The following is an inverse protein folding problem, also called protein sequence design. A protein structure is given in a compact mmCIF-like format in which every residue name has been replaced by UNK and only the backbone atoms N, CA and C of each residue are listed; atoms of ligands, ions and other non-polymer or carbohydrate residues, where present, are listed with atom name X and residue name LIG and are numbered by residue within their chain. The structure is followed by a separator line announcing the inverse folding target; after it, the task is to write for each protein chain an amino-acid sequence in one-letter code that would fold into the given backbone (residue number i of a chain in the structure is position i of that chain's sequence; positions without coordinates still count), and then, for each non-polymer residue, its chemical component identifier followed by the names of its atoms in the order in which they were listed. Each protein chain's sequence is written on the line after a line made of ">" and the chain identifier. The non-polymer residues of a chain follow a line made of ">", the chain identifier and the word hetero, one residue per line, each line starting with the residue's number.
data_IF_886734645652
#
_entry.id   IF_886734645652
#
_cell.length_a   1.000
_cell.length_b   1.000
_cell.length_c   1.000
_cell.angle_alpha   90.00
_cell.angle_beta   90.00
_cell.angle_gamma   90.00
#
_symmetry.space_group_name_H-M   'P 1'
#
loop_
_entity.id
_entity.type
_entity.pdbx_description
1 polymer ?
#
# COMPACT_ATOMS: atom_id res chain seq x y z
N UNK A 1 4.77 -31.84 101.38
CA UNK A 1 4.49 -32.96 100.76
C UNK A 1 3.66 -32.83 99.50
N UNK A 2 3.55 -33.48 98.42
CA UNK A 2 4.10 -32.58 96.79
C UNK A 2 2.49 -32.36 96.12
N UNK A 3 2.74 -31.71 94.90
CA UNK A 3 1.81 -31.87 93.26
C UNK A 3 2.96 -30.89 92.90
N UNK A 4 3.23 -31.42 91.68
CA UNK A 4 4.49 -30.49 90.46
C UNK A 4 3.67 -29.94 89.56
N UNK A 5 4.54 -28.81 89.04
CA UNK A 5 4.21 -27.81 88.15
C UNK A 5 3.56 -28.99 86.77
N UNK A 6 2.43 -27.48 86.30
CA UNK A 6 2.04 -28.13 84.66
C UNK A 6 2.37 -26.54 84.14
N UNK A 7 3.20 -26.79 83.06
CA UNK A 7 2.86 -25.88 81.84
C UNK A 7 2.10 -26.08 81.46
N UNK A 8 1.10 -25.47 81.21
CA UNK A 8 -0.03 -25.35 79.57
C UNK A 8 0.19 -24.21 79.01
N UNK A 9 1.03 -24.14 78.17
CA UNK A 9 0.48 -22.95 76.91
C UNK A 9 -0.43 -22.62 76.62
N UNK A 10 -1.03 -21.32 76.81
CA UNK A 10 -2.39 -21.25 76.43
C UNK A 10 -2.54 -20.79 74.65
N UNK A 11 -3.09 -22.46 74.42
CA UNK A 11 -3.31 -21.69 73.35
C UNK A 11 -4.35 -20.65 72.61
N UNK A 12 -3.82 -20.04 71.72
CA UNK A 12 -4.37 -18.95 70.88
C UNK A 12 -5.44 -19.35 70.26
N UNK A 13 -7.00 -18.87 70.26
CA UNK A 13 -7.71 -19.51 69.33
C UNK A 13 -7.49 -18.41 68.20
N UNK A 14 -7.58 -19.88 66.99
CA UNK A 14 -7.40 -18.89 65.58
C UNK A 14 -8.43 -18.50 65.37
N UNK A 15 -7.82 -16.91 64.83
CA UNK A 15 -8.64 -16.11 64.18
C UNK A 15 -9.21 -16.41 63.07
N UNK A 16 -10.66 -16.65 62.97
CA UNK A 16 -11.66 -16.93 61.20
C UNK A 16 -11.69 -15.84 60.67
N UNK A 17 -10.55 -15.16 59.68
CA UNK A 17 -10.73 -14.65 58.65
C UNK A 17 -11.64 -14.79 57.88
N UNK A 18 -12.81 -14.20 57.59
CA UNK A 18 -13.59 -13.97 57.09
C UNK A 18 -13.19 -14.31 55.55
N UNK A 19 -13.05 -15.62 54.44
CA UNK A 19 -12.64 -15.71 53.14
C UNK A 19 -13.44 -14.64 52.70
N UNK A 20 -13.26 -13.44 51.98
CA UNK A 20 -13.89 -12.36 50.93
C UNK A 20 -13.83 -13.10 49.81
N UNK A 21 -15.23 -13.44 48.84
CA UNK A 21 -15.67 -13.75 47.59
C UNK A 21 -14.80 -12.82 46.55
N UNK A 22 -13.24 -13.22 46.85
CA UNK A 22 -12.90 -12.53 45.57
C UNK A 22 -12.76 -12.95 44.34
N UNK A 23 -13.32 -14.11 44.02
CA UNK A 23 -13.02 -15.53 43.01
C UNK A 23 -13.95 -14.94 41.81
N UNK A 24 -15.72 -15.18 42.39
CA UNK A 24 -16.53 -14.44 41.30
C UNK A 24 -16.30 -13.12 40.08
N UNK A 25 -16.50 -12.40 40.87
CA UNK A 25 -15.44 -10.84 40.18
C UNK A 25 -14.93 -11.00 39.04
N UNK A 26 -13.40 -11.44 39.63
CA UNK A 26 -12.26 -11.51 38.59
C UNK A 26 -12.75 -12.68 37.81
N UNK A 27 -13.47 -13.83 37.94
CA UNK A 27 -14.11 -14.65 36.61
C UNK A 27 -14.60 -13.82 35.71
N UNK A 28 -15.87 -13.59 36.21
CA UNK A 28 -16.84 -12.75 35.04
C UNK A 28 -16.35 -11.59 34.13
N UNK A 29 -15.10 -10.90 34.83
CA UNK A 29 -14.16 -9.65 34.36
C UNK A 29 -13.46 -10.60 33.31
N UNK A 30 -12.67 -11.81 33.20
CA UNK A 30 -11.76 -12.10 32.22
C UNK A 30 -12.99 -13.33 31.25
N UNK A 31 -13.71 -13.48 32.27
CA UNK A 31 -14.49 -13.86 30.95
C UNK A 31 -15.01 -12.66 30.11
N UNK A 32 -15.84 -11.68 30.02
CA UNK A 32 -15.69 -10.46 29.68
C UNK A 32 -14.99 -9.98 28.60
N UNK A 33 -13.33 -10.32 29.11
CA UNK A 33 -12.21 -9.89 28.18
C UNK A 33 -11.78 -10.69 26.75
N UNK A 34 -11.88 -11.98 27.11
CA UNK A 34 -11.96 -13.20 26.41
C UNK A 34 -12.47 -13.23 25.36
N UNK A 35 -14.02 -12.96 25.83
CA UNK A 35 -15.25 -12.23 24.69
C UNK A 35 -14.72 -11.56 23.99
N UNK A 36 -14.33 -10.41 24.26
CA UNK A 36 -14.15 -9.24 23.68
C UNK A 36 -13.42 -9.30 22.31
N UNK A 37 -12.10 -10.27 23.06
CA UNK A 37 -11.18 -10.62 22.70
C UNK A 37 -11.53 -11.39 21.51
N UNK A 38 -11.80 -12.07 21.95
CA UNK A 38 -12.36 -13.42 20.37
C UNK A 38 -13.31 -12.90 19.31
N UNK A 39 -14.21 -11.96 20.44
CA UNK A 39 -14.93 -10.74 18.96
C UNK A 39 -14.27 -9.90 18.08
N UNK A 40 -13.19 -9.48 18.52
CA UNK A 40 -11.77 -8.64 17.27
C UNK A 40 -11.47 -9.23 16.68
N UNK A 41 -10.68 -10.55 17.68
CA UNK A 41 -9.95 -11.51 16.27
C UNK A 41 -10.74 -11.95 15.11
N UNK A 42 -11.75 -12.52 15.50
CA UNK A 42 -12.99 -12.84 14.15
C UNK A 42 -13.30 -12.41 13.59
N UNK A 43 -13.43 -10.64 14.01
CA UNK A 43 -13.94 -9.48 13.07
C UNK A 43 -12.61 -9.03 12.47
N UNK A 44 -11.33 -9.35 12.87
CA UNK A 44 -10.27 -9.35 12.10
C UNK A 44 -10.20 -10.22 11.04
N UNK A 45 -10.23 -11.22 11.41
CA UNK A 45 -10.41 -12.63 10.75
C UNK A 45 -11.48 -11.86 9.39
N UNK A 46 -12.12 -11.75 9.37
CA UNK A 46 -13.16 -11.51 8.61
C UNK A 46 -13.21 -10.62 7.32
N UNK A 47 -12.52 -9.40 7.92
CA UNK A 47 -11.98 -7.94 7.61
C UNK A 47 -11.03 -8.59 6.54
N UNK A 48 -10.19 -9.43 6.81
CA UNK A 48 -9.03 -9.49 6.21
C UNK A 48 -9.24 -10.35 4.60
N UNK A 49 -10.89 -11.39 5.18
CA UNK A 49 -10.63 -12.34 4.01
C UNK A 49 -12.11 -11.25 2.91
N UNK A 50 -12.71 -10.68 3.35
CA UNK A 50 -13.13 -9.59 2.49
C UNK A 50 -12.27 -8.48 1.59
N UNK A 51 -11.48 -8.09 2.75
CA UNK A 51 -10.00 -7.41 2.22
C UNK A 51 -9.29 -8.05 0.54
N UNK A 52 -9.41 -8.97 1.00
CA UNK A 52 -8.92 -10.27 0.47
C UNK A 52 -9.21 -10.42 -1.13
N UNK A 53 -10.76 -10.53 -1.53
CA UNK A 53 -11.41 -10.26 -2.06
C UNK A 53 -11.45 -9.40 -2.95
N UNK A 54 -11.61 -8.73 -2.31
CA UNK A 54 -11.17 -6.63 -3.19
C UNK A 54 -10.59 -6.62 -3.20
N UNK A 55 -9.21 -7.02 -3.13
CA UNK A 55 -7.97 -7.22 -3.51
C UNK A 55 -7.68 -8.03 -4.60
N UNK A 56 -7.81 -9.29 -4.64
CA UNK A 56 -8.24 -9.86 -6.02
C UNK A 56 -9.04 -9.42 -6.98
N UNK A 57 -10.08 -8.68 -6.66
CA UNK A 57 -11.18 -8.07 -7.68
C UNK A 57 -10.44 -7.11 -8.73
N UNK A 58 -9.72 -6.45 -8.08
CA UNK A 58 -8.94 -5.12 -8.04
C UNK A 58 -7.40 -5.34 -9.17
N UNK A 59 -7.10 -6.77 -8.80
CA UNK A 59 -6.15 -6.93 -9.18
C UNK A 59 -6.52 -8.15 -11.06
N UNK A 60 -7.41 -8.45 -10.75
CA UNK A 60 -8.03 -9.12 -11.99
C UNK A 60 -8.82 -7.87 -12.64
N UNK A 61 -9.25 -6.98 -12.16
CA UNK A 61 -10.24 -5.65 -12.99
C UNK A 61 -8.55 -5.48 -13.42
N UNK A 62 -7.27 -4.49 -13.20
CA UNK A 62 -6.03 -4.54 -13.49
C UNK A 62 -5.69 -5.32 -15.07
N UNK A 63 -5.99 -6.73 -14.50
CA UNK A 63 -5.01 -7.61 -15.43
C UNK A 63 -5.78 -7.74 -16.80
N UNK A 64 -7.48 -7.63 -16.94
CA UNK A 64 -7.98 -7.52 -17.83
C UNK A 64 -7.75 -6.10 -18.86
N UNK A 65 -7.59 -4.95 -18.01
CA UNK A 65 -7.49 -3.97 -18.99
C UNK A 65 -6.35 -3.79 -19.34
N UNK A 66 -5.09 -4.14 -19.17
CA UNK A 66 -3.63 -4.58 -19.56
C UNK A 66 -3.67 -5.11 -20.41
N UNK A 67 -4.41 -6.04 -21.05
CA UNK A 67 -4.36 -6.72 -22.07
C UNK A 67 -4.79 -6.62 -23.20
N UNK A 68 -6.04 -5.83 -22.99
CA UNK A 68 -6.83 -4.67 -24.18
C UNK A 68 -5.83 -4.32 -25.09
N UNK A 69 -6.25 -4.46 -26.48
CA UNK A 69 -5.72 -3.66 -27.40
C UNK A 69 -5.74 -1.86 -27.06
N UNK A 70 -4.49 -1.66 -27.23
CA UNK A 70 -4.03 -0.28 -27.33
C UNK A 70 -5.33 0.96 -27.87
N UNK A 71 -6.13 1.72 -27.30
CA UNK A 71 -6.16 2.87 -27.92
C UNK A 71 -5.83 4.06 -28.12
N UNK A 72 -6.93 5.22 -29.14
CA UNK A 72 -5.94 6.48 -29.18
C UNK A 72 -6.03 7.22 -27.53
N UNK A 73 -5.34 8.59 -27.49
CA UNK A 73 -5.33 9.12 -26.92
C UNK A 73 -6.92 9.65 -26.61
N UNK A 74 -7.28 9.96 -27.39
CA UNK A 74 -8.92 10.67 -27.13
C UNK A 74 -9.39 9.55 -27.13
N UNK A 75 -9.55 8.10 -27.13
CA UNK A 75 -10.59 7.50 -26.71
C UNK A 75 -10.19 7.48 -24.79
N UNK A 76 -9.41 7.50 -24.44
CA UNK A 76 -9.12 7.36 -23.19
C UNK A 76 -9.09 9.05 -21.97
N UNK A 77 -9.21 10.13 -23.10
CA UNK A 77 -9.57 11.22 -22.71
C UNK A 77 -11.30 11.34 -22.50
N UNK A 78 -12.29 11.01 -23.32
CA UNK A 78 -13.77 10.51 -23.60
C UNK A 78 -13.81 9.40 -22.20
N UNK A 79 -12.66 8.27 -21.98
CA UNK A 79 -13.36 7.35 -20.44
C UNK A 79 -13.00 8.72 -19.58
N UNK A 80 -11.70 9.40 -19.17
CA UNK A 80 -11.03 9.76 -17.84
C UNK A 80 -12.76 10.95 -17.73
N UNK A 81 -13.18 11.49 -18.99
CA UNK A 81 -14.47 12.79 -19.00
C UNK A 81 -16.00 11.98 -18.47
N UNK A 82 -15.93 10.71 -18.79
CA UNK A 82 -17.19 9.90 -18.23
C UNK A 82 -16.73 9.28 -16.45
N UNK A 83 -15.74 9.58 -16.07
CA UNK A 83 -15.32 9.04 -14.67
C UNK A 83 -15.24 7.69 -14.96
N UNK A 84 -14.77 7.06 -15.91
CA UNK A 84 -14.34 5.98 -15.82
C UNK A 84 -12.93 5.52 -15.93
N UNK A 85 -12.78 4.37 -14.94
CA UNK A 85 -11.37 4.13 -14.62
C UNK A 85 -10.28 3.88 -15.61
N UNK A 86 -9.04 4.81 -15.89
CA UNK A 86 -8.08 5.06 -17.14
C UNK A 86 -7.57 4.43 -16.70
N UNK A 87 -6.52 3.92 -15.34
CA UNK A 87 -6.02 3.07 -15.23
C UNK A 87 -5.47 1.56 -15.31
N UNK A 88 -4.10 1.91 -15.93
CA UNK A 88 -3.20 0.79 -16.83
C UNK A 88 -4.10 0.65 -18.24
N UNK A 89 -5.45 1.15 -18.80
CA UNK A 89 -5.32 1.00 -20.18
C UNK A 89 -4.42 1.33 -21.04
N UNK A 90 -4.18 0.49 -21.95
CA UNK A 90 -3.29 0.48 -23.29
C UNK A 90 -3.80 1.59 -23.99
N UNK A 91 -3.03 2.54 -24.06
CA UNK A 91 -2.81 3.46 -24.42
C UNK A 91 -2.01 3.91 -26.23
N UNK A 92 -2.11 4.35 -26.62
CA UNK A 92 -1.27 4.86 -28.45
C UNK A 92 -1.27 6.10 -28.23
N UNK A 93 -0.06 7.07 -28.51
CA UNK A 93 0.24 8.66 -28.39
C UNK A 93 1.24 8.70 -29.49
N UNK A 94 1.04 10.11 -29.80
CA UNK A 94 2.11 10.17 -31.18
C UNK A 94 2.39 11.90 -30.75
N UNK A 95 3.69 12.26 -30.98
CA UNK A 95 3.58 13.93 -30.88
C UNK A 95 5.49 14.12 -30.58
N UNK A 96 5.89 14.85 -30.43
CA UNK A 96 7.56 15.38 -30.79
C UNK A 96 7.98 15.58 -28.93
N UNK A 97 8.73 14.51 -28.14
CA UNK A 97 9.29 14.68 -27.12
C UNK A 97 10.01 16.24 -26.47
N UNK A 98 9.72 16.89 -25.78
CA UNK A 98 10.20 18.23 -25.08
C UNK A 98 11.33 18.03 -23.96
N UNK A 99 12.32 17.45 -24.70
CA UNK A 99 13.71 16.67 -23.83
C UNK A 99 14.27 18.00 -22.72
N UNK A 100 14.42 19.04 -23.22
CA UNK A 100 14.69 19.68 -22.49
C UNK A 100 14.10 20.60 -21.21
N UNK A 101 12.56 20.00 -21.61
CA UNK A 101 11.57 20.17 -20.21
C UNK A 101 11.18 18.95 -19.07
N UNK A 102 11.71 17.92 -19.21
CA UNK A 102 11.52 16.65 -18.10
C UNK A 102 12.09 16.56 -17.09
N UNK A 103 10.85 16.04 -16.37
CA UNK A 103 10.70 16.09 -14.73
C UNK A 103 11.26 14.36 -14.04
N UNK A 104 11.93 14.29 -12.95
CA UNK A 104 12.56 13.47 -12.58
C UNK A 104 12.20 12.75 -10.92
N UNK A 105 11.02 11.57 -11.43
CA UNK A 105 10.33 11.28 -10.17
C UNK A 105 11.77 10.13 -9.55
N UNK A 106 11.69 10.55 -8.35
CA UNK A 106 12.77 9.86 -7.18
C UNK A 106 12.48 8.33 -7.20
N UNK A 107 13.20 7.05 -8.17
CA UNK A 107 12.27 5.71 -7.48
C UNK A 107 13.51 5.25 -7.62
N UNK A 108 13.10 3.73 -7.36
CA UNK A 108 13.83 2.76 -7.41
C UNK A 108 13.32 2.03 -7.90
N UNK A 109 14.16 1.01 -9.32
CA UNK A 109 13.71 -0.07 -10.13
C UNK A 109 15.03 -1.31 -9.98
N UNK A 110 14.52 -2.60 -9.87
CA UNK A 110 15.25 -3.88 -10.04
C UNK A 110 16.70 -3.61 -8.98
N UNK A 111 16.16 -3.06 -7.48
CA UNK A 111 16.95 -2.71 -6.20
C UNK A 111 18.07 -1.27 -6.29
N UNK A 112 18.19 -1.20 -7.62
CA UNK A 112 18.56 0.37 -8.11
C UNK A 112 18.05 1.72 -7.73
N UNK A 113 18.51 2.38 -7.25
CA UNK A 113 18.02 4.00 -6.80
C UNK A 113 18.41 4.77 -7.72
N UNK A 114 17.73 5.64 -8.52
CA UNK A 114 17.07 6.51 -9.54
C UNK A 114 16.39 7.66 -9.86
N UNK A 115 16.02 8.05 -11.07
CA UNK A 115 14.88 8.38 -11.65
C UNK A 115 13.96 7.81 -12.44
N UNK A 116 12.42 7.97 -12.80
CA UNK A 116 11.63 7.87 -13.65
C UNK A 116 11.38 9.09 -14.37
N UNK A 117 12.11 9.56 -15.92
CA UNK A 117 12.21 10.62 -15.94
C UNK A 117 10.40 10.44 -17.18
N UNK A 118 9.86 12.15 -16.52
CA UNK A 118 8.70 12.16 -17.20
C UNK A 118 8.89 13.33 -18.09
N UNK A 119 8.50 13.26 -19.20
CA UNK A 119 8.71 13.92 -20.15
C UNK A 119 8.00 14.53 -21.32
N UNK A 120 7.50 15.74 -21.08
CA UNK A 120 6.28 16.13 -22.15
C UNK A 120 6.53 15.70 -23.45
N UNK A 121 5.56 15.10 -24.17
CA UNK A 121 5.32 14.81 -25.13
C UNK A 121 3.80 15.66 -26.34
N UNK A 122 4.62 16.76 -26.51
CA UNK A 122 3.83 17.92 -27.56
C UNK A 122 2.94 16.77 -28.71
N UNK A 123 1.82 16.97 -28.79
CA UNK A 123 1.39 16.85 -29.39
C UNK A 123 0.73 17.79 -30.58
N UNK A 124 -0.01 17.21 -31.97
CA UNK A 124 0.19 17.72 -32.76
C UNK A 124 -0.86 18.97 -33.01
N UNK A 125 -1.80 19.10 -31.74
CA UNK A 125 -2.65 20.07 -31.60
C UNK A 125 -2.11 21.11 -30.72
N UNK A 126 -0.95 21.00 -30.16
CA UNK A 126 -0.25 22.07 -29.56
C UNK A 126 -0.43 21.69 -27.66
N UNK A 127 -1.36 20.88 -27.73
CA UNK A 127 -1.49 20.32 -25.75
C UNK A 127 -0.33 19.30 -25.95
N UNK A 128 0.30 19.00 -24.66
CA UNK A 128 1.01 18.11 -24.23
C UNK A 128 0.77 17.14 -22.73
N UNK A 129 0.81 15.45 -23.17
CA UNK A 129 1.09 14.75 -22.30
C UNK A 129 2.67 14.17 -21.72
N UNK A 130 2.42 14.19 -20.19
CA UNK A 130 3.85 13.25 -19.31
C UNK A 130 3.60 12.24 -19.96
N UNK A 131 4.68 11.80 -20.77
CA UNK A 131 5.26 10.69 -20.98
C UNK A 131 6.45 9.93 -19.90
N UNK A 132 6.46 8.93 -18.75
CA UNK A 132 7.36 8.26 -17.99
C UNK A 132 7.70 7.42 -19.22
N UNK A 133 8.88 7.73 -19.59
CA UNK A 133 9.84 7.18 -20.50
C UNK A 133 10.39 6.23 -19.91
N UNK A 134 10.39 5.94 -18.38
CA UNK A 134 11.54 4.76 -17.80
C UNK A 134 12.38 5.63 -16.54
N UNK A 135 13.47 4.32 -16.41
CA UNK A 135 13.85 4.43 -15.66
C UNK A 135 15.19 4.88 -16.16
N UNK A 136 16.42 6.08 -14.89
CA UNK A 136 17.82 6.05 -15.34
C UNK A 136 18.87 6.10 -13.80
N UNK A 137 19.44 6.00 -13.88
CA UNK A 137 20.56 5.85 -12.66
C UNK A 137 20.84 7.48 -12.26
N UNK A 138 21.30 7.61 -11.27
CA UNK A 138 21.54 8.90 -10.81
C UNK A 138 22.64 9.35 -11.62
N UNK A 139 24.07 8.71 -11.69
CA UNK A 139 24.63 8.90 -12.65
C UNK A 139 24.41 9.68 -14.33
N UNK A 140 23.25 9.22 -14.62
CA UNK A 140 22.56 9.66 -16.18
C UNK A 140 20.89 10.18 -15.60
N UNK A 141 20.80 11.06 -14.64
CA UNK A 141 19.81 12.37 -14.43
C UNK A 141 19.69 12.85 -15.50
N UNK A 142 20.94 13.59 -15.77
CA UNK A 142 21.13 14.85 -16.65
C UNK A 142 20.50 14.30 -17.93
N UNK A 143 19.65 15.02 -19.01
CA UNK A 143 19.40 14.70 -20.47
C UNK A 143 21.20 14.03 -21.78
N UNK A 144 21.94 15.17 -21.14
CA UNK A 144 23.66 15.10 -21.36
C UNK A 144 24.15 13.91 -21.13
N UNK A 145 23.85 13.34 -20.01
CA UNK A 145 24.66 11.98 -19.71
C UNK A 145 23.73 10.44 -20.70
N UNK A 146 22.55 11.01 -21.56
CA UNK A 146 22.12 10.18 -22.16
C UNK A 146 21.54 10.45 -23.41
N UNK A 147 22.03 11.41 -24.38
CA UNK A 147 22.08 11.59 -25.48
C UNK A 147 21.27 11.14 -26.59
N UNK A 148 21.77 10.08 -26.33
CA UNK A 148 21.43 8.86 -27.37
C UNK A 148 19.75 8.32 -26.89
N UNK A 149 19.67 8.29 -26.08
CA UNK A 149 18.34 8.25 -25.43
C UNK A 149 17.17 9.88 -25.88
N UNK A 150 17.81 10.88 -26.11
CA UNK A 150 17.22 12.21 -26.61
C UNK A 150 16.27 11.71 -27.49
N UNK A 151 15.71 11.78 -27.94
CA UNK A 151 14.54 10.79 -29.47
C UNK A 151 14.38 12.41 -29.85
N UNK A 152 14.43 12.57 -31.51
CA UNK A 152 14.19 13.59 -32.09
C UNK A 152 12.93 13.33 -32.71
N UNK A 153 12.34 14.34 -33.71
CA UNK A 153 11.22 14.12 -34.28
C UNK A 153 10.06 13.64 -34.02
N UNK A 154 9.01 13.11 -34.81
CA UNK A 154 8.20 12.09 -34.38
C UNK A 154 7.90 10.68 -33.78
N UNK A 155 7.48 10.83 -33.15
CA UNK A 155 7.72 9.14 -32.00
C UNK A 155 6.35 9.22 -31.48
N UNK A 156 6.32 7.64 -32.10
CA UNK A 156 4.64 7.21 -31.41
C UNK A 156 4.84 6.50 -30.32
N UNK A 157 4.53 6.49 -29.14
CA UNK A 157 4.48 5.60 -27.99
C UNK A 157 3.17 5.27 -27.64
N UNK A 158 3.48 3.76 -27.11
CA UNK A 158 2.59 2.40 -26.80
C UNK A 158 2.88 2.59 -25.11
N UNK A 159 2.00 2.70 -24.40
CA UNK A 159 2.32 2.69 -23.11
C UNK A 159 0.51 2.61 -22.43
N UNK A 160 1.25 2.63 -20.87
CA UNK A 160 -0.53 2.62 -20.40
C UNK A 160 -0.76 4.47 -19.70
N UNK A 161 -2.00 4.52 -19.85
CA UNK A 161 -2.39 6.08 -19.13
C UNK A 161 -2.53 5.74 -17.64
N UNK A 162 -2.26 6.64 -16.72
CA UNK A 162 -1.96 6.60 -15.68
C UNK A 162 -3.16 7.98 -15.27
N UNK A 163 -3.97 7.95 -14.04
CA UNK A 163 -4.47 8.47 -13.56
C UNK A 163 -4.00 10.09 -13.10
N UNK A 164 -4.25 11.38 -12.90
CA UNK A 164 -3.27 12.08 -11.99
C UNK A 164 -3.56 11.83 -10.76
N UNK A 165 -2.96 11.74 -9.37
CA UNK A 165 -3.02 12.52 -8.25
C UNK A 165 -3.83 13.13 -7.70
N UNK A 166 -5.00 13.43 -6.97
CA UNK A 166 -5.76 14.51 -6.62
C UNK A 166 -4.80 15.37 -5.93
N UNK A 167 -4.05 15.20 -5.32
CA UNK A 167 -3.55 15.96 -4.46
C UNK A 167 -1.82 14.10 -3.65
N UNK A 168 -1.39 15.01 -2.71
CA UNK A 168 0.03 14.67 -2.09
C UNK A 168 -0.99 13.05 -1.17
N UNK A 169 0.10 11.95 -1.36
CA UNK A 169 -0.91 11.03 -1.03
C UNK A 169 -0.24 10.58 0.47
N UNK A 170 0.20 11.41 1.35
CA UNK A 170 0.70 11.23 2.84
C UNK A 170 1.48 12.29 3.47
N UNK A 171 1.28 12.89 4.40
CA UNK A 171 2.39 13.93 5.20
C UNK A 171 4.05 13.27 5.36
N UNK A 172 3.99 11.91 5.34
CA UNK A 172 5.24 11.71 5.20
C UNK A 172 5.78 11.59 4.15
N UNK A 173 5.52 11.54 2.57
CA UNK A 173 6.34 11.87 1.79
C UNK A 173 6.70 12.90 1.85
N UNK A 174 7.96 13.09 1.11
CA UNK A 174 8.64 15.00 1.03
C UNK A 174 8.03 15.51 0.06
N UNK A 175 7.89 16.77 0.48
CA UNK A 175 7.53 17.51 -1.05
C UNK A 175 8.51 17.64 -1.90
N UNK A 176 7.40 17.89 -3.13
CA UNK A 176 8.93 18.34 -4.38
C UNK A 176 9.84 19.45 -4.45
N UNK A 177 10.96 18.79 -4.81
CA UNK A 177 12.23 20.12 -4.79
C UNK A 177 12.37 20.09 -6.30
N UNK A 178 11.20 21.24 -6.44
CA UNK A 178 10.82 21.96 -7.88
C UNK A 178 12.54 22.63 -8.46
N UNK A 179 13.26 23.11 -7.44
CA UNK A 179 14.62 23.97 -8.10
C UNK A 179 15.73 22.71 -8.60
N UNK A 180 15.50 21.72 -7.61
CA UNK A 180 16.80 20.88 -7.73
C UNK A 180 16.25 19.77 -9.03
N UNK A 181 14.69 19.64 -9.43
CA UNK A 181 13.53 19.09 -10.53
C UNK A 181 14.06 17.37 -9.86
N UNK A 182 13.15 17.32 -8.83
CA UNK A 182 13.40 16.46 -7.83
C UNK A 182 11.63 15.80 -7.47
N UNK A 183 10.95 15.12 -7.66
CA UNK A 183 9.66 14.67 -7.85
C UNK A 183 9.47 13.54 -6.97
N UNK A 184 8.67 13.78 -5.24
CA UNK A 184 9.22 12.20 -4.88
C UNK A 184 7.42 12.02 -4.81
N UNK A 185 6.38 12.90 -5.12
CA UNK A 185 4.84 11.98 -5.94
C UNK A 185 4.80 13.17 -6.88
N UNK A 186 3.66 12.11 -7.94
CA UNK A 186 3.41 12.92 -8.94
C UNK A 186 2.67 13.86 -9.07
N UNK A 187 3.03 15.32 -9.42
CA UNK A 187 2.07 16.38 -9.21
C UNK A 187 2.48 16.71 -10.39
N UNK A 188 1.21 16.45 -10.98
CA UNK A 188 1.06 17.09 -12.92
C UNK A 188 0.88 17.95 -13.06
N UNK A 189 0.14 18.88 -11.81
CA UNK A 189 0.02 20.26 -12.46
C UNK A 189 1.28 21.10 -11.63
N UNK A 190 2.08 20.56 -10.23
CA UNK A 190 3.78 21.36 -10.42
C UNK A 190 4.72 20.62 -11.62
N UNK A 191 4.72 19.32 -12.23
CA UNK A 191 5.33 19.13 -13.19
C UNK A 191 5.15 20.09 -14.65
N UNK A 192 4.04 20.37 -14.77
CA UNK A 192 3.56 21.15 -15.87
C UNK A 192 3.74 22.64 -16.01
N UNK A 193 3.39 23.20 -14.94
CA UNK A 193 4.08 24.80 -14.61
C UNK A 193 5.02 24.82 -14.44
N UNK A 194 5.62 23.91 -13.63
CA UNK A 194 7.73 24.11 -13.44
C UNK A 194 8.07 24.25 -14.94
N UNK A 195 7.51 23.24 -15.95
CA UNK A 195 7.91 23.74 -17.45
C UNK A 195 7.57 24.35 -18.78
N UNK A 196 6.63 25.55 -17.62
CA UNK A 196 5.96 26.49 -18.69
C UNK A 196 5.09 26.07 -19.54
N UNK A 197 4.17 24.68 -19.05
CA UNK A 197 2.88 24.66 -19.73
C UNK A 197 1.76 24.96 -18.76
N UNK A 198 0.79 25.13 -19.57
CA UNK A 198 -0.31 25.95 -19.08
C UNK A 198 -1.56 24.51 -18.69
N UNK A 199 -2.37 24.92 -17.74
CA UNK A 199 -3.15 23.75 -17.55
C UNK A 199 -4.57 23.93 -18.42
N UNK A 200 -5.04 24.65 -19.44
CA UNK A 200 -5.26 24.45 -20.55
C UNK A 200 -4.80 23.64 -21.60
N UNK A 201 -3.61 23.56 -21.69
CA UNK A 201 -2.27 22.82 -23.17
C UNK A 201 -2.25 21.30 -22.09
N UNK A 202 -2.68 21.31 -21.09
CA UNK A 202 -2.19 20.02 -20.23
C UNK A 202 -3.23 18.80 -20.16
N UNK A 203 -2.93 17.28 -21.10
CA UNK A 203 -3.78 16.35 -21.08
C UNK A 203 -4.04 15.81 -19.14
N UNK A 204 -5.15 15.31 -18.83
CA UNK A 204 -4.99 15.70 -17.52
C UNK A 204 -4.32 14.45 -16.53
N UNK A 205 -3.48 13.18 -17.15
CA UNK A 205 -3.15 12.09 -16.80
C UNK A 205 -1.87 11.84 -17.46
N UNK A 206 -1.12 10.75 -17.23
CA UNK A 206 0.34 10.60 -17.31
C UNK A 206 0.58 9.15 -18.04
N UNK A 207 1.05 9.06 -19.35
CA UNK A 207 1.21 8.31 -19.96
C UNK A 207 2.58 7.18 -19.73
N UNK A 208 2.46 5.88 -19.18
CA UNK A 208 3.91 5.09 -18.67
C UNK A 208 4.11 4.32 -20.11
N UNK A 209 5.61 4.79 -20.70
CA UNK A 209 5.66 4.44 -21.56
C UNK A 209 6.03 2.53 -21.47
N UNK A 210 5.82 1.32 -22.68
CA UNK A 210 5.90 0.04 -22.80
C UNK A 210 8.02 0.05 -22.73
N UNK A 211 7.78 -0.93 -23.03
CA UNK A 211 9.47 -1.45 -22.87
C UNK A 211 10.26 -1.59 -23.90
N UNK A 212 9.72 -0.63 -25.15
CA UNK A 212 10.24 -0.64 -26.62
C UNK A 212 11.71 0.54 -26.00
N UNK A 213 12.86 -0.53 -26.44
CA UNK A 213 14.01 -0.29 -26.24
C UNK A 213 14.38 1.06 -26.62
N UNK A 214 14.82 2.25 -25.69
CA UNK A 214 15.16 3.20 -26.31
C UNK A 214 16.71 3.17 -26.85
N UNK A 215 17.61 4.46 -27.76
CA UNK A 215 19.00 3.81 -28.16
C UNK A 215 20.10 4.10 -27.44
N UNK A 216 21.11 2.97 -26.73
CA UNK A 216 21.86 2.73 -25.69
C UNK A 216 21.25 2.62 -24.40
N UNK A 217 19.77 2.10 -24.49
CA UNK A 217 19.20 1.60 -22.88
C UNK A 217 19.09 2.32 -22.17
N UNK A 218 18.98 3.80 -22.13
CA UNK A 218 18.51 4.94 -21.40
C UNK A 218 17.68 5.76 -21.96
N UNK A 219 16.55 6.44 -21.28
CA UNK A 219 15.73 5.26 -20.52
C UNK A 219 15.41 4.06 -20.08
N UNK A 220 15.52 3.22 -19.36
CA UNK A 220 14.99 2.16 -19.70
C UNK A 220 13.33 1.90 -19.50
N UNK A 221 12.85 1.27 -20.27
CA UNK A 221 11.25 1.27 -20.29
C UNK A 221 10.51 0.58 -19.78
N UNK A 222 8.85 0.41 -20.15
CA UNK A 222 8.71 -0.76 -18.94
C UNK A 222 8.19 -1.13 -17.45
N UNK A 223 8.80 0.32 -16.67
CA UNK A 223 8.98 0.42 -15.27
C UNK A 223 7.45 0.23 -14.53
N UNK A 224 6.84 -0.07 -15.05
CA UNK A 224 5.03 -0.09 -14.55
C UNK A 224 5.00 -0.98 -13.87
N UNK A 225 5.28 -0.97 -12.07
CA UNK A 225 4.85 -2.24 -11.68
C UNK A 225 3.75 -2.46 -11.44
N UNK A 226 3.22 -3.97 -11.87
CA UNK A 226 2.07 -4.61 -11.20
C UNK A 226 1.93 -5.07 -10.07
N UNK A 227 2.85 -5.77 -9.66
CA UNK A 227 2.70 -6.80 -8.34
C UNK A 227 2.56 -5.82 -7.10
N UNK A 228 1.48 -6.34 -6.91
CA UNK A 228 0.51 -5.89 -5.41
C UNK A 228 0.36 -6.83 -4.12
N UNK A 229 1.31 -6.69 -3.29
CA UNK A 229 1.38 -8.09 -2.63
C UNK A 229 -0.11 -8.38 -1.93
N UNK A 230 -0.18 -9.37 -1.73
CA UNK A 230 -1.85 -9.75 -1.32
C UNK A 230 -1.42 -10.81 -0.40
N UNK A 231 -1.15 -11.01 1.20
CA UNK A 231 -0.42 -11.28 1.89
C UNK A 231 -1.88 -11.51 3.00
N UNK A 232 -3.20 -10.82 2.55
CA UNK A 232 -4.62 -10.84 3.40
C UNK A 232 -4.99 -12.41 3.57
N UNK A 233 -4.97 -13.67 3.24
CA UNK A 233 -5.49 -14.56 3.35
C UNK A 233 -3.81 -15.29 4.50
N UNK A 234 -2.59 -15.05 4.69
CA UNK A 234 -2.13 -15.13 5.68
C UNK A 234 -2.35 -14.79 6.56
N UNK A 235 -2.67 -13.47 6.79
CA UNK A 235 -2.95 -12.71 8.12
C UNK A 235 -4.74 -13.09 8.37
N UNK A 236 -5.63 -13.86 7.55
CA UNK A 236 -6.91 -14.31 7.68
C UNK A 236 -6.57 -15.46 9.07
N UNK A 237 -5.58 -16.20 8.44
CA UNK A 237 -5.29 -17.40 9.43
C UNK A 237 -4.34 -17.31 10.24
N UNK A 238 -3.84 -16.52 10.56
CA UNK A 238 -3.18 -15.41 11.73
C UNK A 238 -4.37 -15.46 12.77
N UNK A 239 -5.21 -14.74 12.24
CA UNK A 239 -6.63 -14.07 13.59
C UNK A 239 -7.56 -15.14 13.40
N UNK A 240 -7.65 -16.06 12.52
CA UNK A 240 -8.76 -17.09 13.50
C UNK A 240 -7.75 -18.25 13.86
N UNK A 241 -6.26 -18.11 13.73
CA UNK A 241 -5.84 -19.49 14.42
C UNK A 241 -5.63 -18.71 15.62
N UNK A 242 -5.49 -17.66 15.94
CA UNK A 242 -5.64 -17.14 17.36
C UNK A 242 -6.66 -16.99 18.10
N UNK A 243 -8.28 -16.72 17.25
CA UNK A 243 -9.37 -16.96 17.97
C UNK A 243 -9.29 -18.11 18.62
N UNK A 244 -9.17 -19.57 17.51
CA UNK A 244 -9.21 -20.74 18.19
C UNK A 244 -8.19 -21.09 19.07
N UNK A 245 -7.34 -20.69 19.49
CA UNK A 245 -5.80 -21.05 20.22
C UNK A 245 -6.79 -20.24 21.86
N UNK A 246 -7.43 -19.09 21.85
CA UNK A 246 -7.98 -18.53 22.73
C UNK A 246 -9.21 -18.66 23.26
N UNK A 247 -10.34 -19.66 22.24
CA UNK A 247 -11.50 -20.65 22.61
C UNK A 247 -10.44 -22.43 23.50
N UNK A 248 -9.57 -22.70 22.56
CA UNK A 248 -8.89 -23.93 23.05
C UNK A 248 -8.50 -23.26 24.78
N UNK A 249 -7.68 -22.64 25.09
CA UNK A 249 -7.19 -22.09 26.01
C UNK A 249 -8.17 -22.18 27.32
N UNK A 250 -9.28 -20.82 27.12
CA UNK A 250 -10.55 -20.82 27.71
C UNK A 250 -11.12 -22.23 27.96
N UNK A 251 -11.56 -23.31 27.00
CA UNK A 251 -12.47 -24.27 27.14
C UNK A 251 -11.37 -24.93 28.33
N UNK A 252 -9.99 -25.39 28.36
CA UNK A 252 -9.21 -26.07 28.85
C UNK A 252 -9.31 -25.77 30.80
N UNK A 253 -9.14 -24.09 30.61
CA UNK A 253 -9.32 -23.58 32.15
C UNK A 253 -10.69 -24.14 32.66
N UNK A 254 -11.47 -24.19 31.88
CA UNK A 254 -13.28 -24.34 32.33
C UNK A 254 -13.56 -25.61 32.95
N UNK A 255 -12.82 -26.73 32.36
CA UNK A 255 -12.80 -28.14 32.35
C UNK A 255 -11.49 -28.51 33.35
N UNK A 256 -10.68 -28.18 33.82
CA UNK A 256 -9.68 -27.95 34.94
C UNK A 256 -10.54 -27.71 36.39
N UNK A 257 -11.31 -26.87 36.47
CA UNK A 257 -11.37 -25.98 37.40
C UNK A 257 -13.12 -27.08 37.69
N UNK A 258 -13.42 -27.39 36.62
CA UNK A 258 -14.98 -28.17 36.77
C UNK A 258 -14.40 -29.66 38.29
N UNK A 259 -13.28 -29.85 37.59
CA UNK A 259 -12.42 -31.47 38.02
C UNK A 259 -11.90 -31.15 39.38
N UNK A 260 -11.25 -29.88 39.88
CA UNK A 260 -10.92 -29.63 41.28
C UNK A 260 -12.23 -28.73 42.28
N UNK A 261 -13.56 -29.22 41.85
CA UNK A 261 -14.81 -28.99 43.28
C UNK A 261 -14.79 -29.99 43.76
N UNK A 262 -14.61 -30.60 44.92
CA UNK A 262 -14.79 -31.15 46.61
C UNK A 262 -16.27 -31.35 45.95
N UNK A 263 -16.48 -32.86 45.33
CA UNK A 263 -18.22 -33.37 45.53
C UNK A 263 -18.79 -33.22 47.09
N UNK A 264 -20.10 -32.85 46.65
CA UNK A 264 -20.64 -33.15 48.43
C UNK A 264 -20.45 -34.08 48.72
#
# INVERSE_FOLDING_TARGET
>A
MPAPARSTVAEVPASHRPRTPAGKGKLVLTGIACFIALAVLLSLGTWQVQRLHWKEKLLADIAERRVAAPVGLADIEAMAAKGEDIEYRPVTVTGVFANNRERHFFATWNGQTGYYVYTPLQLADGRFVFINRGFVPFEAKEPEMRKQGQLTGEQTVTGLARARLAGKPSSIVPDNDVAKNIFYWKDLDVMATSTGISADRLVPFFVDAGDAPNPKGLPIGGVTQFDLPNNHLQYAVTWYGLAAALVGVGLYALLRRKGDRPTP
#
